data_IF_686594260010
#
_entry.id   IF_686594260010
#
_cell.length_a   1.000
_cell.length_b   1.000
_cell.length_c   1.000
_cell.angle_alpha   90.00
_cell.angle_beta   90.00
_cell.angle_gamma   90.00
#
_symmetry.space_group_name_H-M   'P 1'
#
loop_
_entity.id
_entity.type
_entity.pdbx_description
1 polymer ?
#
# COMPACT_ATOMS: atom_id res chain seq x y z
N UNK A 1 19.56 -4.96 -60.41
CA UNK A 1 20.18 -5.02 -59.71
C UNK A 1 19.50 -4.93 -57.87
N UNK A 2 20.19 -5.55 -57.29
CA UNK A 2 18.97 -5.10 -55.73
C UNK A 2 20.30 -4.74 -54.68
N UNK A 3 20.58 -3.74 -54.68
CA UNK A 3 21.52 -2.84 -53.61
C UNK A 3 20.74 -3.30 -51.53
N UNK A 4 21.43 -4.35 -51.62
CA UNK A 4 21.18 -4.84 -50.13
C UNK A 4 21.83 -3.43 -49.26
N UNK A 5 20.87 -2.97 -48.74
CA UNK A 5 22.14 -1.99 -47.30
C UNK A 5 22.64 -3.02 -46.29
N UNK A 6 23.72 -2.86 -46.01
CA UNK A 6 24.52 -3.86 -44.35
C UNK A 6 23.48 -3.21 -43.48
N UNK A 7 22.94 -4.86 -42.99
CA UNK A 7 22.46 -4.27 -41.67
C UNK A 7 23.48 -4.23 -40.62
N UNK A 8 23.27 -3.00 -40.06
CA UNK A 8 23.80 -2.56 -38.39
C UNK A 8 23.40 -3.42 -37.84
N UNK A 9 24.69 -3.95 -36.91
CA UNK A 9 24.26 -4.67 -36.01
C UNK A 9 23.58 -3.80 -34.60
N UNK A 10 22.82 -4.46 -34.58
CA UNK A 10 21.52 -3.70 -33.78
C UNK A 10 22.79 -4.21 -31.95
N UNK A 11 23.50 -3.00 -31.47
CA UNK A 11 24.10 -2.96 -30.43
C UNK A 11 22.53 -3.09 -28.77
N UNK A 12 22.32 -4.84 -29.09
CA UNK A 12 21.62 -4.57 -27.48
C UNK A 12 22.18 -4.00 -26.68
N UNK A 13 22.08 -2.96 -26.44
CA UNK A 13 22.73 -1.89 -25.20
C UNK A 13 22.49 -2.80 -23.72
N UNK A 14 23.12 -3.20 -23.19
CA UNK A 14 23.48 -3.78 -21.85
C UNK A 14 22.00 -3.77 -20.79
N UNK A 15 20.62 -4.08 -20.81
CA UNK A 15 19.68 -3.53 -19.94
C UNK A 15 20.10 -3.46 -18.57
N UNK A 16 19.98 -2.55 -17.54
CA UNK A 16 20.87 -2.04 -16.36
C UNK A 16 20.16 -3.27 -15.88
N UNK A 17 21.06 -3.66 -14.60
CA UNK A 17 20.40 -4.82 -13.73
C UNK A 17 19.32 -3.67 -12.39
N UNK A 18 18.08 -4.73 -12.28
CA UNK A 18 17.27 -3.80 -11.75
C UNK A 18 17.60 -3.79 -10.27
N UNK A 19 17.38 -2.17 -9.87
CA UNK A 19 18.05 -2.08 -8.09
C UNK A 19 16.82 -2.48 -7.20
N UNK A 20 16.89 -3.72 -6.82
CA UNK A 20 15.76 -4.37 -5.61
C UNK A 20 16.55 -4.23 -4.71
N UNK A 21 17.01 -3.91 -4.19
CA UNK A 21 17.29 -3.91 -2.62
C UNK A 21 17.17 -3.15 -2.03
N UNK A 22 16.31 -1.94 -2.11
CA UNK A 22 15.39 -1.18 -1.24
C UNK A 22 14.02 -1.93 -1.16
N UNK A 23 13.63 -2.70 -1.90
CA UNK A 23 12.41 -3.36 -1.83
C UNK A 23 12.45 -4.37 -0.87
N UNK A 24 13.70 -5.00 -0.79
CA UNK A 24 13.82 -5.71 0.16
C UNK A 24 14.21 -5.38 1.65
N UNK A 25 14.64 -4.32 1.69
CA UNK A 25 14.60 -3.44 3.24
C UNK A 25 13.24 -3.34 3.34
N UNK A 26 12.05 -2.38 2.96
CA UNK A 26 11.12 -2.30 2.91
C UNK A 26 10.36 -3.67 3.29
N UNK A 27 9.67 -4.55 2.51
CA UNK A 27 9.45 -5.93 2.86
C UNK A 27 9.71 -6.37 4.21
N UNK A 28 11.28 -6.08 5.08
CA UNK A 28 11.81 -6.68 6.29
C UNK A 28 10.93 -5.57 7.06
N UNK A 29 10.80 -4.89 6.89
CA UNK A 29 10.29 -3.62 8.22
C UNK A 29 8.64 -3.84 7.96
N UNK A 30 8.08 -4.08 6.98
CA UNK A 30 6.65 -4.59 6.38
C UNK A 30 6.37 -5.89 7.39
N UNK A 31 7.10 -7.08 7.25
CA UNK A 31 7.65 -8.40 8.31
C UNK A 31 7.39 -7.51 9.36
N UNK A 32 7.97 -6.96 10.12
CA UNK A 32 8.40 -6.98 11.34
C UNK A 32 7.10 -6.10 11.81
N UNK A 33 6.61 -5.02 11.33
CA UNK A 33 5.72 -4.51 11.94
C UNK A 33 4.11 -5.51 11.89
N UNK A 34 4.30 -6.71 11.13
CA UNK A 34 2.83 -7.27 11.29
C UNK A 34 3.37 -8.48 12.18
N UNK A 35 4.61 -8.99 12.63
CA UNK A 35 5.08 -10.21 13.18
C UNK A 35 4.71 -8.92 14.95
N UNK A 36 4.80 -7.76 15.08
CA UNK A 36 4.70 -7.38 16.10
C UNK A 36 3.28 -6.71 15.83
N UNK A 37 2.47 -7.06 15.29
CA UNK A 37 1.09 -6.82 15.44
C UNK A 37 0.53 -8.25 15.80
N UNK A 38 0.95 -9.06 15.46
CA UNK A 38 0.58 -11.12 15.96
C UNK A 38 0.65 -11.19 17.22
N UNK A 39 2.26 -10.57 17.81
CA UNK A 39 2.64 -10.66 19.17
C UNK A 39 1.09 -10.10 19.81
N UNK A 40 0.92 -8.43 19.62
CA UNK A 40 0.16 -8.31 20.92
C UNK A 40 -1.01 -8.92 20.75
N UNK A 41 -1.86 -9.35 19.48
CA UNK A 41 -2.61 -9.66 19.43
C UNK A 41 -3.02 -10.75 20.31
N UNK A 42 -1.46 -11.65 20.20
CA UNK A 42 -1.30 -13.12 21.03
C UNK A 42 -1.13 -12.96 22.11
N UNK A 43 -0.46 -11.99 23.11
CA UNK A 43 0.34 -11.43 24.64
C UNK A 43 -1.32 -10.92 24.89
N UNK A 44 -1.88 -10.12 24.54
CA UNK A 44 -2.65 -9.30 25.21
C UNK A 44 -4.11 -9.60 24.52
N UNK A 45 -4.86 -9.60 25.85
CA UNK A 45 -6.38 -9.80 25.67
C UNK A 45 -7.28 -8.49 24.76
N UNK A 46 -8.38 -9.23 24.32
CA UNK A 46 -9.33 -8.01 23.47
C UNK A 46 -10.08 -6.89 24.52
N UNK A 47 -8.94 -6.11 24.30
CA UNK A 47 -9.97 -4.86 24.77
C UNK A 47 -9.48 -4.00 23.91
N UNK A 48 -9.91 -2.24 24.11
CA UNK A 48 -9.86 -1.14 23.41
C UNK A 48 -8.16 -0.85 23.11
N UNK A 49 -7.79 -1.23 24.18
CA UNK A 49 -6.27 -1.11 24.06
C UNK A 49 -5.27 -1.50 22.85
N UNK A 50 -5.88 -2.92 22.77
CA UNK A 50 -5.21 -4.09 21.57
C UNK A 50 -5.63 -2.82 20.66
N UNK A 51 -7.15 -2.76 20.10
CA UNK A 51 -7.67 -2.39 19.34
C UNK A 51 -6.98 -1.56 18.74
N UNK A 52 -6.65 -0.04 19.62
CA UNK A 52 -6.14 1.24 18.83
C UNK A 52 -4.38 1.01 18.42
N UNK A 53 -3.90 -0.06 19.52
CA UNK A 53 -2.49 -0.38 18.42
C UNK A 53 -2.69 -0.99 17.23
N UNK A 54 -3.62 -2.14 17.47
CA UNK A 54 -3.43 -2.63 15.90
C UNK A 54 -4.05 -1.33 15.00
N UNK A 55 -4.71 -0.57 15.17
CA UNK A 55 -5.57 0.09 14.05
C UNK A 55 -4.02 0.90 13.61
N UNK A 56 -3.48 1.70 15.02
CA UNK A 56 -2.34 2.23 14.57
C UNK A 56 -1.23 1.91 13.68
N UNK A 57 -0.83 0.57 14.20
CA UNK A 57 -0.17 -0.45 13.22
C UNK A 57 -0.26 -0.36 11.86
N UNK A 58 -1.37 -0.72 11.64
CA UNK A 58 -2.27 -1.17 10.12
C UNK A 58 -2.11 0.09 9.32
N UNK A 59 -2.27 1.29 9.93
CA UNK A 59 -1.58 2.56 9.03
C UNK A 59 -0.44 3.20 8.83
N UNK A 60 0.36 2.81 9.70
CA UNK A 60 1.67 2.71 9.21
C UNK A 60 2.36 1.79 8.50
N UNK A 61 1.51 0.22 8.61
CA UNK A 61 2.19 -0.57 7.54
C UNK A 61 1.45 0.35 6.14
N UNK A 62 0.30 0.89 6.37
CA UNK A 62 -0.31 0.99 4.97
C UNK A 62 0.57 2.33 4.32
N UNK A 63 0.77 2.91 5.21
CA UNK A 63 1.75 4.24 4.51
C UNK A 63 3.03 3.58 4.15
N UNK A 64 3.90 2.95 4.18
CA UNK A 64 5.03 2.18 3.64
C UNK A 64 4.86 1.14 2.44
N UNK A 65 3.18 0.57 2.20
CA UNK A 65 2.90 0.13 1.36
C UNK A 65 2.86 1.38 0.08
N UNK A 66 1.76 1.95 0.33
CA UNK A 66 1.77 2.83 -0.84
C UNK A 66 2.87 3.63 -0.89
N UNK A 67 3.87 4.45 -0.17
CA UNK A 67 4.90 4.48 -0.54
C UNK A 67 5.79 4.08 -1.18
N UNK A 68 6.56 2.63 -1.09
CA UNK A 68 7.66 2.51 -1.31
C UNK A 68 7.32 1.05 -2.54
N UNK A 69 5.55 0.25 -2.49
CA UNK A 69 5.36 -0.77 -3.02
C UNK A 69 4.45 -0.49 -4.47
N UNK A 70 4.36 0.79 -4.28
CA UNK A 70 3.55 1.43 -5.21
C UNK A 70 4.23 2.33 -6.02
N UNK A 71 5.53 2.73 -6.01
CA UNK A 71 6.60 3.39 -6.42
C UNK A 71 5.65 4.90 -6.75
N UNK A 72 5.82 5.37 -5.84
CA UNK A 72 4.94 6.64 -5.87
C UNK A 72 5.68 7.73 -5.81
N UNK A 73 6.65 7.21 -5.16
CA UNK A 73 7.93 8.14 -4.08
C UNK A 73 8.32 8.74 -5.47
N UNK A 74 8.46 8.03 -6.49
CA UNK A 74 9.29 9.11 -7.65
C UNK A 74 8.69 9.20 -9.20
N UNK A 75 7.50 8.26 -8.90
CA UNK A 75 6.35 8.28 -10.23
C UNK A 75 5.27 9.71 -10.59
N UNK A 76 4.57 9.16 -11.77
CA UNK A 76 3.88 10.16 -12.10
C UNK A 76 2.66 10.59 -11.20
N UNK A 77 2.35 11.81 -10.97
CA UNK A 77 1.54 11.82 -9.72
C UNK A 77 -0.11 11.32 -10.36
N UNK A 78 -0.38 10.99 -11.06
CA UNK A 78 -1.90 10.59 -11.79
C UNK A 78 -1.74 8.67 -10.94
N UNK A 79 -0.68 8.18 -11.21
CA UNK A 79 -1.14 6.62 -10.41
C UNK A 79 -1.09 7.30 -8.26
N UNK A 80 -0.39 8.27 -8.00
CA UNK A 80 -0.88 8.33 -6.49
C UNK A 80 -2.81 8.91 -6.42
N UNK A 81 -3.00 9.42 -7.45
CA UNK A 81 -4.52 9.57 -7.09
C UNK A 81 -5.80 8.51 -7.40
N UNK A 82 -4.92 7.72 -8.21
CA UNK A 82 -5.95 6.39 -9.24
C UNK A 82 -5.72 5.62 -7.45
N UNK A 83 -5.03 6.03 -6.49
CA UNK A 83 -5.23 5.10 -5.66
C UNK A 83 -5.87 5.63 -4.38
N UNK A 84 -5.22 7.17 -4.02
CA UNK A 84 -6.02 8.31 -3.18
C UNK A 84 -7.62 8.09 -3.29
N UNK A 85 -8.15 8.39 -4.55
CA UNK A 85 -9.39 8.45 -4.46
C UNK A 85 -10.70 7.22 -4.62
N UNK A 86 -10.38 5.66 -4.61
CA UNK A 86 -10.60 4.68 -4.13
C UNK A 86 -10.49 4.66 -2.95
N UNK A 87 -9.64 5.18 -2.18
CA UNK A 87 -9.13 5.24 -0.28
C UNK A 87 -10.68 6.04 -0.58
N UNK A 88 -10.68 7.29 -0.45
CA UNK A 88 -11.17 8.49 0.26
C UNK A 88 -12.69 8.08 -0.17
N UNK A 89 -13.08 6.95 -1.04
CA UNK A 89 -14.54 6.82 -1.28
C UNK A 89 -14.68 5.79 -0.64
N UNK A 90 -14.05 4.60 0.02
CA UNK A 90 -14.10 3.95 1.20
C UNK A 90 -14.23 4.69 2.43
N UNK A 91 -13.74 6.14 3.13
CA UNK A 91 -13.23 6.53 4.49
C UNK A 91 -14.68 7.09 4.32
N UNK A 92 -14.91 7.66 3.30
CA UNK A 92 -16.51 8.36 3.25
C UNK A 92 -17.65 7.28 2.91
N UNK A 93 -17.46 6.28 2.56
CA UNK A 93 -18.62 5.34 2.64
C UNK A 93 -18.56 4.47 3.95
N UNK A 94 -17.78 4.34 4.71
CA UNK A 94 -17.56 3.84 6.58
C UNK A 94 -18.17 4.62 7.23
N UNK A 95 -17.92 6.09 7.13
CA UNK A 95 -18.35 6.88 7.64
C UNK A 95 -20.22 7.17 7.70
N UNK A 96 -20.14 7.29 6.43
CA UNK A 96 -21.83 7.00 5.78
C UNK A 96 -22.37 6.19 6.60
N UNK A 97 -22.30 4.88 6.31
CA UNK A 97 -22.56 3.79 7.32
C UNK A 97 -22.86 3.20 8.75
N UNK A 98 -21.44 4.13 9.19
CA UNK A 98 -21.94 3.95 10.98
C UNK A 98 -22.71 5.29 11.02
N UNK A 99 -23.00 6.39 10.21
CA UNK A 99 -23.82 7.15 10.65
C UNK A 99 -25.23 7.38 10.26
N UNK A 100 -25.10 6.54 9.26
CA UNK A 100 -27.00 5.99 9.26
C UNK A 100 -27.13 4.98 10.05
N UNK A 101 -26.41 4.16 10.01
CA UNK A 101 -26.07 2.97 10.88
C UNK A 101 -26.80 3.11 12.60
N UNK A 102 -25.71 4.39 13.37
CA UNK A 102 -26.15 5.04 14.71
C UNK A 102 -27.60 6.25 13.83
N UNK A 103 -27.99 6.39 13.39
CA UNK A 103 -29.24 7.34 13.22
C UNK A 103 -30.50 6.47 13.09
N UNK A 104 -30.00 4.73 12.64
CA UNK A 104 -31.46 3.91 13.09
C UNK A 104 -31.57 3.47 13.90
N UNK A 105 -30.31 2.97 14.36
CA UNK A 105 -29.96 2.61 16.35
C UNK A 105 -31.08 3.25 17.38
N UNK A 106 -30.82 4.66 16.99
CA UNK A 106 -31.15 5.86 17.72
C UNK A 106 -33.18 6.41 17.60
N UNK A 107 -33.32 5.59 16.37
CA UNK A 107 -34.89 5.69 15.80
C UNK A 107 -35.63 4.59 16.27
N UNK A 108 -34.77 3.46 16.56
CA UNK A 108 -35.33 2.00 16.77
C UNK A 108 -35.16 1.77 18.11
N UNK A 109 -34.47 2.03 19.28
CA UNK A 109 -34.01 1.65 20.83
C UNK A 109 -33.90 3.25 21.17
#
# INVERSE_FOLDING_TARGET
MANHAPAQPTHAGEIPKPNVGWIWKTFFVLVGITALEFVFVFLMDAGTLRNSIFIILTIFKAFFIVAEFMHLKHETKGLIWSIMIPMALLIWLLVALVTEGNAIHNALY
#
